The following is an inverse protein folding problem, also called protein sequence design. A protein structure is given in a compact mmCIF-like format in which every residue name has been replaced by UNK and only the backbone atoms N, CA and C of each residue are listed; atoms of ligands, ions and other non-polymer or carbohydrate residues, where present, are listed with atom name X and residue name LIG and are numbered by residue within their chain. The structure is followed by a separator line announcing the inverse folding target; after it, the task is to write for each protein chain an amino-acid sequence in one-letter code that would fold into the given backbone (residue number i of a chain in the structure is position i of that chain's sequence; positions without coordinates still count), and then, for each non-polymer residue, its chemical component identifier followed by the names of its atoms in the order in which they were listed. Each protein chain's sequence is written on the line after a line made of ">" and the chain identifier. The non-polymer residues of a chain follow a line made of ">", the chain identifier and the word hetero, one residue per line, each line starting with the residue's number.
data_IF_034508309713
#
_entry.id   IF_034508309713
#
_cell.length_a   1.000
_cell.length_b   1.000
_cell.length_c   1.000
_cell.angle_alpha   90.00
_cell.angle_beta   90.00
_cell.angle_gamma   90.00
#
_symmetry.space_group_name_H-M   'P 1'
#
loop_
_entity.id
_entity.type
_entity.pdbx_description
1 polymer ?
#
# COMPACT_ATOMS: atom_id res chain seq x y z
N UNK A 1 -3.35 6.37 12.34
CA UNK A 1 -3.03 5.92 14.10
C UNK A 1 -4.50 5.82 14.04
N UNK A 2 -5.16 4.95 14.73
CA UNK A 2 -6.58 4.60 14.97
C UNK A 2 -7.20 5.35 15.19
N UNK A 3 -8.45 6.23 15.21
CA UNK A 3 -9.60 7.08 15.92
C UNK A 3 -8.28 8.44 16.24
N UNK A 4 -7.76 8.76 15.10
CA UNK A 4 -6.88 10.19 15.20
C UNK A 4 -8.16 10.91 14.67
N UNK A 5 -8.26 12.25 15.06
CA UNK A 5 -8.67 13.11 14.48
C UNK A 5 -8.80 13.93 13.42
N UNK A 6 -7.12 13.94 13.10
CA UNK A 6 -6.58 14.36 11.76
C UNK A 6 -5.64 13.14 11.26
N UNK A 7 -6.06 12.58 9.91
CA UNK A 7 -4.95 11.68 9.78
C UNK A 7 -3.69 12.52 9.20
N UNK A 8 -3.49 13.44 9.49
CA UNK A 8 -1.48 13.91 9.18
C UNK A 8 -0.71 14.09 11.02
N UNK A 9 -1.39 13.43 11.53
CA UNK A 9 -0.79 13.05 12.83
C UNK A 9 0.35 11.98 13.02
N UNK A 10 1.35 12.96 13.19
CA UNK A 10 2.30 12.58 13.23
C UNK A 10 2.69 11.45 14.38
N UNK A 11 2.98 9.87 14.30
CA UNK A 11 3.32 9.72 15.47
C UNK A 11 4.51 9.01 15.93
N UNK A 12 5.14 8.14 16.49
CA UNK A 12 6.31 7.90 17.06
C UNK A 12 6.17 6.52 16.91
N UNK A 13 5.12 5.52 16.48
CA UNK A 13 4.55 4.51 15.86
C UNK A 13 4.17 4.60 13.94
N UNK A 14 3.91 5.49 13.62
CA UNK A 14 3.61 5.24 12.28
C UNK A 14 3.50 6.58 11.33
N UNK A 15 3.93 6.91 10.22
CA UNK A 15 3.85 8.05 9.59
C UNK A 15 3.63 8.36 8.01
N UNK A 16 3.19 9.14 7.65
CA UNK A 16 2.96 8.78 5.94
C UNK A 16 3.27 10.82 5.50
N UNK A 17 3.55 10.94 3.91
CA UNK A 17 3.82 12.47 3.55
C UNK A 17 3.69 11.38 1.99
N UNK A 18 2.80 12.73 1.46
CA UNK A 18 2.15 13.02 0.10
C UNK A 18 2.91 14.20 -0.21
N UNK A 19 3.55 14.21 -1.33
CA UNK A 19 4.01 15.52 -2.20
C UNK A 19 4.82 15.51 -3.14
N UNK A 20 4.87 16.58 -4.06
CA UNK A 20 5.10 16.81 -5.26
C UNK A 20 6.74 16.54 -5.13
N UNK A 21 7.35 15.48 -6.50
CA UNK A 21 8.94 16.06 -6.46
C UNK A 21 8.88 16.42 -7.99
N UNK A 22 8.32 16.60 -8.51
CA UNK A 22 8.51 17.47 -9.55
C UNK A 22 8.53 19.02 -9.68
N UNK A 23 9.45 19.60 -11.01
CA UNK A 23 9.49 20.95 -10.79
C UNK A 23 8.35 22.16 -10.67
N UNK A 24 8.82 23.36 -10.05
CA UNK A 24 7.89 24.47 -10.25
C UNK A 24 8.25 25.30 -11.36
N UNK A 25 7.33 25.47 -12.53
CA UNK A 25 7.43 26.26 -13.59
C UNK A 25 7.94 27.23 -12.83
N UNK A 26 8.92 28.13 -13.89
CA UNK A 26 9.53 29.02 -13.07
C UNK A 26 8.66 30.73 -13.03
N UNK A 27 7.60 30.40 -13.93
CA UNK A 27 7.49 32.02 -14.77
C UNK A 27 5.84 31.65 -14.09
N UNK A 28 5.24 31.00 -13.62
CA UNK A 28 4.01 30.74 -13.44
C UNK A 28 3.52 29.98 -12.06
N UNK A 29 4.85 29.67 -11.62
CA UNK A 29 4.68 28.89 -10.06
C UNK A 29 4.17 27.54 -10.16
N UNK A 30 3.22 26.76 -11.04
CA UNK A 30 2.89 25.69 -11.29
C UNK A 30 3.41 24.44 -11.10
N UNK A 31 3.24 23.32 -10.13
CA UNK A 31 4.08 22.31 -9.91
C UNK A 31 3.88 22.05 -11.60
N UNK A 32 4.68 20.75 -12.41
CA UNK A 32 4.19 19.74 -13.30
C UNK A 32 3.43 18.43 -12.41
N UNK A 33 2.94 17.67 -13.07
CA UNK A 33 1.71 16.87 -12.67
C UNK A 33 1.04 17.00 -11.55
N UNK A 34 0.42 18.42 -11.39
CA UNK A 34 -0.84 18.71 -10.24
C UNK A 34 -1.87 18.72 -10.95
N UNK A 35 -2.88 17.96 -10.33
CA UNK A 35 -2.71 17.66 -8.77
C UNK A 35 -2.11 16.37 -7.93
N UNK A 36 -1.50 16.38 -6.85
CA UNK A 36 -1.06 15.07 -6.65
C UNK A 36 -1.77 14.17 -6.87
N UNK A 37 -1.24 13.22 -7.35
CA UNK A 37 -1.66 11.94 -7.86
C UNK A 37 -1.46 10.67 -7.15
N UNK A 38 -1.02 10.70 -5.95
CA UNK A 38 -0.92 9.91 -4.77
C UNK A 38 -1.67 10.03 -3.59
N UNK A 39 -2.00 9.26 -2.83
CA UNK A 39 -2.09 8.79 -1.87
C UNK A 39 -2.34 7.96 -1.10
N UNK A 40 -2.24 7.89 0.51
CA UNK A 40 -1.92 7.09 1.29
C UNK A 40 -2.64 6.91 2.42
N UNK A 41 -2.97 5.78 3.00
CA UNK A 41 -3.53 5.88 4.82
C UNK A 41 -2.85 5.49 5.46
N UNK A 42 -2.58 5.24 7.00
CA UNK A 42 -1.84 4.81 7.61
C UNK A 42 -3.02 4.37 9.07
N UNK A 43 -3.17 3.87 9.08
CA UNK A 43 -3.84 3.08 10.73
C UNK A 43 -3.22 2.27 11.09
N UNK A 44 -2.09 2.48 12.09
CA UNK A 44 -1.32 2.10 13.24
C UNK A 44 -1.84 1.91 14.67
N UNK A 45 -2.42 0.66 14.90
CA UNK A 45 -3.17 0.34 16.92
C UNK A 45 -1.73 -0.41 17.06
N UNK A 46 -2.21 -0.71 18.37
CA UNK A 46 -1.33 -1.65 19.78
C UNK A 46 -0.62 -2.64 19.07
N UNK A 47 -1.41 -3.64 18.50
CA UNK A 47 -0.54 -4.56 17.95
C UNK A 47 -0.80 -5.44 16.21
N UNK A 48 -1.30 -4.06 15.76
CA UNK A 48 -0.93 -4.32 14.06
C UNK A 48 -1.33 -2.72 13.48
N UNK A 49 -1.06 -2.71 12.29
CA UNK A 49 -0.88 -2.08 11.49
C UNK A 49 -1.44 -1.83 10.15
N UNK A 50 -2.23 -1.38 9.64
CA UNK A 50 -2.25 -1.19 7.96
C UNK A 50 -1.81 0.28 7.13
N UNK A 51 -1.11 -0.37 6.39
CA UNK A 51 -0.91 0.63 5.48
C UNK A 51 -0.76 0.61 4.34
N UNK A 52 -1.27 1.78 3.38
CA UNK A 52 -1.61 1.43 1.95
C UNK A 52 -1.03 3.39 1.02
N UNK A 53 -0.36 3.00 0.09
CA UNK A 53 -0.04 3.58 -0.56
C UNK A 53 -0.72 3.21 -2.00
N UNK A 54 -1.10 4.13 -3.14
CA UNK A 54 -1.66 4.48 -4.46
C UNK A 54 -1.07 5.88 -4.87
N UNK A 55 -0.36 5.23 -6.30
CA UNK A 55 -0.14 5.75 -7.23
C UNK A 55 -1.23 6.38 -8.31
N UNK A 56 -1.73 7.14 -8.73
CA UNK A 56 -2.49 7.08 -9.90
C UNK A 56 -1.56 7.68 -10.91
N UNK A 57 -1.94 6.53 -12.25
CA UNK A 57 -1.23 6.46 -13.59
C UNK A 57 -1.36 7.70 -14.14
N UNK A 58 -0.45 8.36 -14.53
CA UNK A 58 -0.70 9.89 -15.44
C UNK A 58 -0.71 10.78 -14.43
N UNK A 59 -0.79 11.88 -14.66
CA UNK A 59 -1.14 13.13 -14.27
C UNK A 59 -2.63 13.59 -14.01
N UNK A 60 -3.33 14.20 -13.24
CA UNK A 60 -4.57 14.98 -13.26
C UNK A 60 -5.83 14.46 -12.46
N UNK A 61 -6.98 15.22 -12.45
CA UNK A 61 -7.43 14.88 -11.36
C UNK A 61 -8.21 13.50 -11.30
N UNK A 62 -8.57 12.66 -12.21
CA UNK A 62 -8.70 11.25 -12.42
C UNK A 62 -8.16 10.44 -12.01
N UNK A 63 -6.50 10.56 -12.54
CA UNK A 63 -5.60 9.86 -11.60
C UNK A 63 -5.53 10.16 -10.00
N UNK A 64 -5.95 11.60 -9.09
CA UNK A 64 -5.83 10.99 -8.16
C UNK A 64 -7.17 11.16 -7.66
N UNK A 65 -8.26 11.08 -8.16
CA UNK A 65 -10.06 10.25 -7.61
C UNK A 65 -8.95 9.10 -7.42
N UNK A 66 -8.75 8.51 -8.59
CA UNK A 66 -8.50 7.27 -8.43
C UNK A 66 -8.02 6.26 -7.40
N UNK A 67 -6.33 6.92 -6.88
CA UNK A 67 -5.63 6.84 -5.91
C UNK A 67 -6.64 6.96 -4.62
N UNK A 68 -7.08 8.27 -4.16
CA UNK A 68 -7.88 8.39 -3.16
C UNK A 68 -9.26 7.29 -3.23
N UNK A 69 -9.59 7.02 -3.98
CA UNK A 69 -10.77 5.95 -4.33
C UNK A 69 -9.93 4.80 -3.56
N UNK A 70 -8.94 4.15 -4.19
CA UNK A 70 -8.41 2.93 -3.84
C UNK A 70 -7.92 2.53 -2.21
N UNK A 71 -6.93 3.98 -1.78
CA UNK A 71 -7.10 4.06 -0.24
C UNK A 71 -8.02 4.08 0.30
N UNK A 72 -8.79 4.68 0.34
CA UNK A 72 -10.24 4.76 1.30
C UNK A 72 -11.00 3.49 0.65
N UNK A 73 -11.32 2.97 -0.45
CA UNK A 73 -11.67 1.29 -0.41
C UNK A 73 -10.64 0.40 0.27
N UNK A 74 -9.91 0.52 0.14
CA UNK A 74 -9.29 -0.60 0.46
C UNK A 74 -9.16 -0.41 2.72
N UNK A 75 -9.19 0.40 2.79
CA UNK A 75 -8.47 0.65 3.82
C UNK A 75 -10.34 0.54 5.30
N UNK A 76 -11.31 1.12 4.05
CA UNK A 76 -12.64 1.44 4.80
C UNK A 76 -12.97 -0.66 4.86
N UNK A 77 -12.97 -1.09 3.69
CA UNK A 77 -13.48 -3.05 3.67
C UNK A 77 -12.67 -3.23 5.22
N UNK A 78 -11.06 -3.12 4.76
CA UNK A 78 -10.27 -3.54 6.42
C UNK A 78 -10.70 -3.53 7.14
N UNK A 79 -10.81 -2.29 7.93
CA UNK A 79 -11.33 -1.73 9.19
C UNK A 79 -12.55 -2.52 9.54
N UNK A 80 -13.65 -2.49 8.01
CA UNK A 80 -14.81 -3.07 8.51
C UNK A 80 -14.76 -4.76 9.13
N UNK A 81 -14.22 -4.93 8.74
CA UNK A 81 -13.69 -6.30 8.30
C UNK A 81 -12.98 -6.95 9.54
N UNK A 82 -12.18 -6.60 9.83
CA UNK A 82 -11.08 -6.52 11.13
C UNK A 82 -11.66 -5.97 12.18
N UNK A 83 -12.60 -5.03 12.50
CA UNK A 83 -13.01 -4.58 13.87
C UNK A 83 -14.53 -4.22 14.14
N UNK A 84 -15.69 -4.13 12.47
CA UNK A 84 -16.67 -4.07 12.61
C UNK A 84 -17.39 -5.35 12.71
N UNK A 85 -17.22 -6.51 12.81
CA UNK A 85 -17.64 -7.86 13.11
C UNK A 85 -18.64 -8.14 13.98
N UNK A 86 -19.50 -8.57 14.44
CA UNK A 86 -20.08 -8.86 15.92
C UNK A 86 -20.72 -9.71 16.08
N UNK A 87 -20.14 -11.37 15.09
CA UNK A 87 -20.32 -12.82 15.57
C UNK A 87 -18.89 -13.44 15.70
N UNK A 88 -19.16 -14.06 16.46
CA UNK A 88 -18.38 -15.42 17.25
C UNK A 88 -18.41 -16.65 16.38
N UNK A 89 -17.72 -17.11 15.53
CA UNK A 89 -17.10 -18.00 14.91
C UNK A 89 -15.78 -18.57 15.12
N UNK A 90 -16.10 -20.55 15.09
CA UNK A 90 -14.92 -20.93 15.63
C UNK A 90 -14.51 -21.44 14.44
N UNK A 91 -12.88 -21.05 14.40
CA UNK A 91 -11.83 -22.54 14.27
C UNK A 91 -10.80 -21.25 13.40
N UNK A 92 -9.44 -21.80 13.35
CA UNK A 92 -8.39 -21.63 12.69
C UNK A 92 -8.13 -20.41 12.40
N UNK A 93 -8.26 -18.98 13.40
CA UNK A 93 -8.32 -17.99 12.99
C UNK A 93 -6.71 -17.11 13.14
N UNK A 94 -6.25 -16.26 12.46
CA UNK A 94 -5.45 -15.40 12.66
C UNK A 94 -5.36 -14.33 13.42
N UNK A 95 -4.54 -15.11 15.14
CA UNK A 95 -4.71 -14.03 16.50
C UNK A 95 -4.69 -12.46 16.38
N UNK A 96 -5.00 -11.81 15.98
CA UNK A 96 -4.79 -10.12 16.33
C UNK A 96 -5.31 -10.86 17.91
N UNK A 97 -4.64 -9.79 18.85
CA UNK A 97 -4.72 -10.63 20.22
C UNK A 97 -6.29 -10.06 20.31
N UNK A 98 -7.50 -10.74 20.69
CA UNK A 98 -9.09 -10.65 20.91
C UNK A 98 -10.24 -10.65 19.11
N UNK A 99 -9.42 -10.42 17.81
CA UNK A 99 -10.53 -10.38 17.23
C UNK A 99 -9.55 -11.98 16.02
N UNK A 100 -11.20 -12.71 16.00
CA UNK A 100 -11.28 -13.63 15.29
C UNK A 100 -11.45 -14.03 13.76
N UNK A 101 -10.56 -14.11 12.95
CA UNK A 101 -11.13 -13.80 11.43
C UNK A 101 -11.37 -14.91 10.73
N UNK A 102 -11.98 -15.44 10.10
CA UNK A 102 -12.29 -16.82 9.55
C UNK A 102 -11.72 -16.89 8.03
N UNK A 103 -11.13 -15.75 7.43
CA UNK A 103 -10.57 -15.15 5.86
C UNK A 103 -9.60 -15.21 7.00
N UNK A 104 -8.33 -16.10 5.68
CA UNK A 104 -6.92 -15.56 6.12
C UNK A 104 -6.29 -14.00 5.59
N UNK A 105 -5.39 -13.35 5.80
CA UNK A 105 -4.84 -12.10 5.91
C UNK A 105 -5.05 -10.96 4.33
N UNK A 106 -4.78 -12.77 3.14
CA UNK A 106 -4.35 -12.69 2.03
C UNK A 106 -5.73 -12.36 1.05
N UNK A 107 -6.84 -13.33 2.00
CA UNK A 107 -8.11 -13.21 1.45
C UNK A 107 -8.97 -11.95 1.72
N UNK A 108 -8.50 -11.57 3.08
CA UNK A 108 -8.81 -9.98 3.38
C UNK A 108 -8.26 -8.86 2.24
N UNK A 109 -6.85 -8.83 2.26
CA UNK A 109 -6.28 -7.95 1.08
C UNK A 109 -6.79 -8.16 0.06
N UNK A 110 -6.93 -9.46 -0.90
CA UNK A 110 -7.39 -9.33 -1.93
C UNK A 110 -8.96 -9.03 -2.08
N UNK A 111 -9.80 -9.45 -1.09
CA UNK A 111 -10.99 -8.68 -1.31
C UNK A 111 -11.00 -7.29 -0.84
N UNK A 112 -10.33 -6.38 -0.41
CA UNK A 112 -10.08 -5.57 -0.80
C UNK A 112 -9.90 -4.73 -1.59
N UNK A 113 -8.92 -5.09 -2.54
CA UNK A 113 -8.51 -4.55 -4.02
C UNK A 113 -10.23 -4.55 -4.63
N UNK A 114 -11.21 -5.66 -4.77
CA UNK A 114 -12.14 -5.55 -5.11
C UNK A 114 -13.22 -4.47 -4.55
N UNK A 115 -13.52 -4.27 -3.78
CA UNK A 115 -13.60 -2.79 -3.29
C UNK A 115 -13.12 -1.43 -3.36
N UNK A 116 -11.72 -1.57 -3.58
CA UNK A 116 -10.86 -0.28 -3.85
C UNK A 116 -11.26 0.01 -5.39
N UNK A 117 -11.17 -1.11 -6.47
CA UNK A 117 -11.32 -1.15 -7.69
C UNK A 117 -12.98 -0.10 -7.88
N UNK A 118 -13.61 -1.15 -7.25
CA UNK A 118 -15.15 -0.40 -7.49
C UNK A 118 -15.78 0.62 -6.81
N UNK A 119 -14.60 1.42 -5.94
CA UNK A 119 -15.11 2.76 -5.03
C UNK A 119 -14.32 3.30 -6.63
N UNK A 120 -13.23 3.16 -7.10
CA UNK A 120 -12.83 3.71 -8.45
C UNK A 120 -13.81 4.32 -9.57
N UNK A 121 -14.66 3.05 -9.53
CA UNK A 121 -16.15 3.63 -10.73
C UNK A 121 -17.00 3.82 -10.36
N UNK A 122 -16.93 4.12 -9.30
CA UNK A 122 -18.19 4.28 -8.48
C UNK A 122 -18.14 6.25 -8.52
N UNK A 123 -16.85 6.62 -8.86
CA UNK A 123 -16.37 7.94 -8.60
C UNK A 123 -16.04 8.48 -9.88
N UNK A 124 -16.05 7.89 -11.13
CA UNK A 124 -15.34 8.13 -12.20
C UNK A 124 -14.27 8.33 -12.65
N UNK A 125 -13.44 7.95 -11.18
CA UNK A 125 -11.88 7.62 -10.97
C UNK A 125 -10.83 6.70 -12.61
N UNK A 126 -9.98 7.49 -12.64
CA UNK A 126 -8.91 6.97 -13.79
C UNK A 126 -8.36 5.70 -13.50
N UNK A 127 -6.91 5.58 -13.04
CA UNK A 127 -5.90 4.79 -12.82
C UNK A 127 -5.22 4.65 -11.88
N UNK A 128 -4.87 3.70 -11.10
CA UNK A 128 -4.23 4.01 -9.99
C UNK A 128 -3.32 2.53 -9.49
N UNK A 129 -2.21 2.58 -9.27
CA UNK A 129 -1.72 1.35 -8.40
C UNK A 129 -2.23 0.95 -7.30
N UNK A 130 -2.26 0.28 -6.29
CA UNK A 130 -2.27 -0.33 -5.26
C UNK A 130 -0.97 -1.23 -4.45
N UNK A 131 -0.92 -0.68 -3.65
CA UNK A 131 0.80 -1.36 -2.46
C UNK A 131 -0.32 -1.29 -1.18
N UNK A 132 -0.97 -2.27 -0.19
CA UNK A 132 -1.50 -2.36 0.99
C UNK A 132 -0.61 -3.52 1.25
N UNK A 133 -0.23 -3.23 2.65
CA UNK A 133 0.18 -3.67 3.76
C UNK A 133 -0.62 -3.91 5.15
N UNK A 134 -0.40 -5.64 5.29
CA UNK A 134 -1.08 -5.81 6.91
C UNK A 134 -0.01 -6.52 7.68
N UNK A 135 0.41 -5.65 8.86
CA UNK A 135 1.24 -5.88 9.71
C UNK A 135 0.71 -6.81 11.23
N UNK A 136 0.53 -7.72 11.36
CA UNK A 136 0.17 -8.70 12.55
C UNK A 136 0.77 -9.67 13.32
N UNK A 137 0.74 -9.28 14.64
CA UNK A 137 1.11 -10.26 15.50
C UNK A 137 1.33 -12.46 14.97
N UNK A 138 2.48 -12.80 15.38
CA UNK A 138 2.63 -14.32 14.82
C UNK A 138 2.10 -14.95 16.08
N UNK A 139 1.51 -16.73 16.50
CA UNK A 139 1.01 -16.71 16.93
C UNK A 139 1.86 -16.93 17.53
N UNK A 140 2.06 -17.00 19.15
CA UNK A 140 3.19 -17.46 19.98
C UNK A 140 4.70 -17.01 19.52
N UNK A 141 4.83 -15.90 19.00
CA UNK A 141 5.91 -15.45 18.67
C UNK A 141 5.82 -13.61 19.21
N UNK A 142 6.98 -12.86 19.08
CA UNK A 142 6.94 -11.85 19.38
C UNK A 142 7.50 -11.00 18.24
N UNK A 143 7.50 -11.90 17.11
CA UNK A 143 7.67 -11.44 15.77
C UNK A 143 6.75 -10.87 15.02
N UNK A 144 6.18 -10.16 13.91
CA UNK A 144 5.50 -10.05 13.34
C UNK A 144 5.24 -10.47 11.94
N UNK A 145 4.07 -10.60 11.20
CA UNK A 145 4.16 -11.02 9.51
C UNK A 145 3.87 -9.62 8.88
N UNK A 146 3.99 -9.39 8.41
CA UNK A 146 4.05 -8.37 6.93
C UNK A 146 3.14 -8.81 5.78
N UNK A 147 2.43 -8.91 5.58
CA UNK A 147 1.12 -9.30 4.35
C UNK A 147 1.23 -8.50 3.45
N UNK A 148 0.86 -8.49 2.36
CA UNK A 148 1.11 -7.12 1.53
C UNK A 148 0.76 -7.64 0.13
N UNK A 149 -0.80 -7.06 -0.37
CA UNK A 149 -0.89 -7.14 -1.80
C UNK A 149 -0.71 -6.04 -2.67
N UNK A 150 0.27 -6.62 -3.70
CA UNK A 150 0.39 -5.52 -4.24
C UNK A 150 -0.10 -5.87 -6.15
N UNK A 151 -0.49 -4.39 -6.82
CA UNK A 151 -1.11 -4.39 -7.80
C UNK A 151 -0.34 -3.01 -8.43
N UNK A 152 0.64 -2.65 -9.64
CA UNK A 152 1.75 -1.79 -9.89
C UNK A 152 2.97 -1.72 -9.31
N UNK A 153 3.45 -0.71 -9.33
CA UNK A 153 4.86 -0.69 -9.31
C UNK A 153 5.19 0.35 -8.03
N UNK A 154 3.97 0.25 -7.35
CA UNK A 154 4.54 0.82 -5.95
C UNK A 154 5.17 -0.66 -4.88
N UNK A 155 6.02 -0.36 -4.03
CA UNK A 155 6.96 -0.82 -3.46
C UNK A 155 6.60 -0.96 -2.17
N UNK A 156 6.83 -1.85 -1.59
CA UNK A 156 7.27 -2.35 -0.09
C UNK A 156 8.59 -3.25 0.35
N UNK A 157 9.15 -2.16 1.34
CA UNK A 157 10.32 -2.75 2.33
C UNK A 157 10.32 -2.86 3.46
N UNK A 158 11.12 -3.69 4.55
CA UNK A 158 11.52 -3.75 5.61
C UNK A 158 13.02 -3.36 5.92
N UNK A 159 13.34 -2.49 6.77
CA UNK A 159 14.52 -2.34 6.87
C UNK A 159 14.95 -2.41 8.31
N UNK A 160 15.61 -3.43 8.42
CA UNK A 160 15.71 -3.82 10.05
C UNK A 160 17.51 -3.43 10.29
N UNK A 161 18.13 -3.35 11.54
CA UNK A 161 19.49 -3.02 11.82
C UNK A 161 20.40 -3.96 11.77
N UNK A 162 20.05 -5.39 11.29
CA UNK A 162 21.26 -6.56 11.07
C UNK A 162 20.80 -6.91 9.92
N UNK A 163 20.11 -6.72 9.05
CA UNK A 163 19.99 -7.06 7.74
C UNK A 163 19.82 -5.73 6.78
N UNK A 164 20.00 -4.63 7.31
CA UNK A 164 19.61 -3.23 6.07
C UNK A 164 18.05 -3.29 5.74
N UNK A 165 18.16 -2.60 4.45
CA UNK A 165 16.95 -2.69 3.89
C UNK A 165 17.00 -4.09 2.87
N UNK A 166 15.46 -4.82 2.52
CA UNK A 166 15.35 -5.48 1.89
C UNK A 166 13.90 -5.18 0.67
N UNK A 167 13.54 -5.91 0.05
CA UNK A 167 12.55 -5.48 -0.86
C UNK A 167 11.48 -6.54 -0.19
N UNK A 168 10.07 -6.54 -0.10
CA UNK A 168 8.81 -7.46 -0.20
C UNK A 168 8.67 -7.45 -1.19
N UNK A 169 8.08 -6.24 -1.87
CA UNK A 169 7.39 -6.93 -3.28
C UNK A 169 8.21 -7.50 -4.42
N UNK A 170 9.66 -8.42 -4.47
CA UNK A 170 9.87 -8.35 -5.69
C UNK A 170 9.32 -9.23 -6.25
N UNK A 171 8.28 -9.87 -6.05
CA UNK A 171 7.22 -10.82 -6.84
C UNK A 171 6.69 -9.84 -8.12
N UNK A 172 6.27 -8.67 -7.76
CA UNK A 172 5.61 -7.52 -8.87
C UNK A 172 6.25 -7.46 -9.79
N UNK A 173 7.36 -7.15 -10.54
CA UNK A 173 8.36 -6.82 -11.53
C UNK A 173 9.70 -8.13 -11.56
N UNK A 174 10.50 -7.62 -12.69
CA UNK A 174 11.14 -8.35 -13.67
C UNK A 174 12.45 -7.79 -12.69
N UNK A 175 13.21 -8.36 -11.96
CA UNK A 175 14.18 -7.33 -11.20
C UNK A 175 15.30 -7.69 -11.87
N UNK A 176 15.60 -8.57 -13.23
CA UNK A 176 16.70 -8.76 -14.24
C UNK A 176 16.43 -7.67 -15.13
N UNK A 177 14.89 -7.21 -15.85
CA UNK A 177 14.61 -7.09 -16.69
C UNK A 177 14.90 -4.95 -16.31
N UNK A 178 14.94 -4.32 -17.51
CA UNK A 178 14.92 -2.78 -17.54
C UNK A 178 13.57 -2.76 -17.42
N UNK A 179 13.06 -2.05 -16.37
CA UNK A 179 12.41 -1.13 -15.55
C UNK A 179 11.60 -0.14 -17.21
N UNK A 180 10.56 0.02 -17.50
CA UNK A 180 9.76 1.02 -18.21
C UNK A 180 9.17 1.73 -17.25
N UNK A 181 9.85 2.99 -16.77
CA UNK A 181 8.98 4.06 -15.76
C UNK A 181 7.99 4.55 -16.24
N UNK A 182 7.16 4.52 -17.24
CA UNK A 182 6.10 4.93 -17.72
C UNK A 182 5.23 3.69 -17.43
N UNK A 183 5.42 2.44 -17.75
CA UNK A 183 4.94 1.24 -17.20
C UNK A 183 4.68 0.70 -15.64
N UNK A 184 3.40 1.26 -15.03
CA UNK A 184 3.07 0.42 -13.65
C UNK A 184 3.07 -1.00 -13.85
N UNK A 185 3.06 -1.60 -15.01
CA UNK A 185 2.25 -2.81 -15.18
C UNK A 185 1.01 -3.06 -14.57
N UNK A 186 0.70 -3.16 -13.74
CA UNK A 186 -0.48 -3.54 -13.31
C UNK A 186 -1.47 -2.11 -12.90
N UNK A 187 -2.59 -1.83 -12.94
CA UNK A 187 -3.63 -0.71 -12.30
C UNK A 187 -5.42 -1.22 -12.36
N UNK A 188 -5.43 -0.66 -11.08
CA UNK A 188 -6.87 -0.37 -10.78
C UNK A 188 -7.47 0.67 -11.32
N UNK A 189 -9.21 0.37 -11.75
CA UNK A 189 -9.34 1.17 -12.88
C UNK A 189 -9.90 1.08 -14.02
N UNK A 190 -10.59 1.84 -14.85
CA UNK A 190 -11.18 1.28 -16.17
C UNK A 190 -10.17 0.80 -17.33
N UNK A 191 -9.08 -0.19 -17.29
CA UNK A 191 -7.88 0.07 -18.12
C UNK A 191 -8.64 -0.46 -18.92
N UNK A 192 -9.46 -1.61 -19.28
CA UNK A 192 -9.95 -2.27 -20.41
C UNK A 192 -11.94 -2.24 -20.48
N UNK A 193 -12.66 -1.31 -20.26
CA UNK A 193 -14.09 -1.05 -19.79
C UNK A 193 -13.49 -0.90 -18.46
N UNK A 194 -14.18 -2.07 -17.95
CA UNK A 194 -14.75 -1.38 -16.80
C UNK A 194 -13.08 -2.33 -16.00
N UNK A 195 -13.14 -2.89 -16.18
CA UNK A 195 -11.72 -4.26 -16.19
C UNK A 195 -10.33 -3.32 -15.96
N UNK A 196 -9.59 -4.04 -14.64
CA UNK A 196 -8.52 -3.85 -13.92
C UNK A 196 -7.43 -4.72 -14.91
N UNK A 197 -6.51 -3.73 -14.99
CA UNK A 197 -5.16 -4.49 -14.97
C UNK A 197 -4.14 -5.31 -13.62
N UNK A 198 -4.45 -6.87 -13.91
CA UNK A 198 -3.92 -7.62 -13.14
C UNK A 198 -2.63 -8.27 -12.73
N UNK A 199 -2.02 -8.25 -14.23
CA UNK A 199 -0.95 -8.67 -14.67
C UNK A 199 0.09 -9.18 -14.08
N UNK A 200 1.00 -8.38 -12.98
CA UNK A 200 1.69 -7.94 -11.95
C UNK A 200 1.16 -8.11 -10.17
N UNK A 201 -0.05 -8.69 -10.49
CA UNK A 201 -0.79 -8.63 -9.09
C UNK A 201 -0.16 -9.50 -8.38
N UNK A 202 0.41 -9.26 -6.97
CA UNK A 202 0.91 -10.03 -6.01
C UNK A 202 0.51 -10.33 -4.55
N UNK A 203 0.37 -11.14 -3.91
CA UNK A 203 0.65 -10.97 -2.64
C UNK A 203 1.84 -11.75 -1.97
N UNK A 204 2.41 -10.59 -1.05
CA UNK A 204 3.93 -11.10 -0.66
C UNK A 204 3.54 -11.05 1.13
N UNK A 205 4.73 -12.26 1.86
CA UNK A 205 5.14 -12.08 3.09
C UNK A 205 6.23 -12.45 3.56
N UNK A 206 6.58 -11.34 4.44
CA UNK A 206 7.69 -11.13 5.58
C UNK A 206 7.51 -11.54 6.58
N UNK A 207 8.14 -11.86 7.21
CA UNK A 207 8.42 -12.25 9.08
C UNK A 207 9.68 -10.87 9.57
N UNK A 208 9.20 -10.09 10.97
CA UNK A 208 9.63 -8.85 11.11
C UNK A 208 9.79 -8.75 12.37
N UNK A 209 10.89 -8.23 12.85
CA UNK A 209 11.31 -8.24 14.52
C UNK A 209 10.93 -6.97 15.02
N UNK A 210 10.33 -6.98 16.49
CA UNK A 210 10.54 -5.51 16.84
C UNK A 210 11.32 -4.59 16.59
N UNK A 211 10.88 -3.45 16.40
CA UNK A 211 12.52 -2.53 15.96
C UNK A 211 12.80 -2.48 14.89
N UNK A 212 12.24 -2.92 13.67
CA UNK A 212 12.01 -2.96 11.99
C UNK A 212 10.97 -2.02 11.95
N UNK A 213 11.58 -1.51 10.72
CA UNK A 213 10.80 -0.16 10.30
C UNK A 213 10.12 -1.09 8.94
N UNK A 214 8.84 -0.77 8.66
CA UNK A 214 7.87 -1.21 7.30
C UNK A 214 7.68 -0.02 6.76
N UNK A 215 7.88 -0.01 5.36
CA UNK A 215 7.81 1.28 4.54
C UNK A 215 7.18 0.99 3.60
N UNK A 216 6.13 2.01 3.05
CA UNK A 216 5.33 1.71 1.65
C UNK A 216 6.16 2.48 0.87
N UNK A 217 6.02 2.77 -0.73
CA UNK A 217 6.76 4.13 -1.36
C UNK A 217 5.95 3.80 -3.24
N UNK A 218 5.57 4.85 -3.67
CA UNK A 218 5.42 5.14 -4.84
C UNK A 218 6.90 5.38 -5.69
N UNK A 219 6.37 5.16 -7.11
CA UNK A 219 7.48 5.37 -8.25
C UNK A 219 8.11 7.02 -8.07
N UNK A 220 7.72 7.99 -7.56
CA UNK A 220 8.38 9.13 -7.04
C UNK A 220 9.63 8.90 -6.17
N UNK A 221 9.85 7.81 -5.39
CA UNK A 221 10.42 7.67 -4.45
C UNK A 221 11.80 6.26 -4.89
N UNK A 222 10.74 5.57 -5.66
CA UNK A 222 11.52 4.72 -5.54
C UNK A 222 12.47 4.66 -6.83
N UNK A 223 12.14 5.47 -7.96
CA UNK A 223 12.59 5.76 -8.92
C UNK A 223 13.99 6.33 -9.01
N UNK A 224 14.01 7.51 -7.83
CA UNK A 224 14.69 8.42 -7.42
C UNK A 224 15.29 8.04 -6.39
N UNK A 225 15.43 6.93 -5.71
CA UNK A 225 16.33 6.52 -3.90
C UNK A 225 15.85 5.13 -4.15
N UNK A 226 15.87 4.22 -5.37
CA UNK A 226 15.91 2.87 -4.77
C UNK A 226 17.39 2.39 -3.82
N UNK A 227 16.76 2.14 -2.69
CA UNK A 227 17.56 1.70 -1.42
C UNK A 227 18.50 0.61 -2.54
N UNK A 228 18.08 -0.64 -3.14
CA UNK A 228 18.64 -1.41 -3.94
C UNK A 228 19.56 -1.28 -5.12
N UNK A 229 19.22 0.30 -5.54
CA UNK A 229 20.18 0.82 -6.55
C UNK A 229 20.91 1.68 -5.81
N UNK A 230 20.98 2.39 -4.94
CA UNK A 230 21.90 2.80 -4.23
C UNK A 230 22.77 2.06 -3.36
N UNK A 231 22.47 0.96 -2.90
CA UNK A 231 23.44 -0.21 -2.72
C UNK A 231 22.81 -0.21 -0.93
N UNK A 232 22.08 0.56 -0.26
CA UNK A 232 21.88 0.51 0.67
C UNK A 232 20.55 -1.14 1.20
N UNK A 233 20.16 -1.38 0.19
CA UNK A 233 19.03 -2.81 0.35
C UNK A 233 19.97 -3.87 -0.11
N UNK A 234 19.00 -5.50 -0.16
CA UNK A 234 19.20 -6.05 -0.80
C UNK A 234 17.83 -6.62 -1.63
N UNK A 235 18.41 -6.82 -2.99
CA UNK A 235 16.97 -7.64 -3.35
C UNK A 235 16.86 -8.80 -3.54
#
# INVERSE_FOLDING_TARGET
>A
IADAPTWNCKSRKAYGICMSLYDQHPINGKISGDPIADSFAICARTNNALMIVADGVNWGEKSKMAARCAVYGCMHFMNQKLFHSTKPIKTTHVCLDNIYISESAFDLLLASLDTAHQKILDHDGGLTTLCAALVLPLKESKQFAVCIVNVGDSLAFVFSKNHGAREITTGSHDIQAERDIRDAGGALGPVNGTDPELHNLTCSMTVVDPGDIVYLTTDGISDNFDPVVTKLAVA
#
